data_IF_764258220251
#
_entry.id   IF_764258220251
#
_cell.length_a   1.000
_cell.length_b   1.000
_cell.length_c   1.000
_cell.angle_alpha   90.00
_cell.angle_beta   90.00
_cell.angle_gamma   90.00
#
_symmetry.space_group_name_H-M   'P 1'
#
loop_
_entity.id
_entity.type
_entity.pdbx_description
1 polymer ?
#
# COMPACT_ATOMS: atom_id res chain seq x y z
N UNK A 1 -8.63 11.93 9.25
CA UNK A 1 -8.45 10.73 9.80
C UNK A 1 -8.63 10.55 9.81
N UNK A 2 -8.22 10.41 10.05
CA UNK A 2 -8.25 9.30 10.18
C UNK A 2 -8.54 8.15 10.39
N UNK A 3 -8.56 8.04 10.11
CA UNK A 3 -8.86 7.49 10.36
C UNK A 3 -9.53 6.18 10.20
N UNK A 4 -9.32 6.33 11.56
CA UNK A 4 -9.11 5.30 11.74
C UNK A 4 -10.19 4.64 11.50
N UNK A 5 -9.82 4.95 10.98
CA UNK A 5 -10.42 3.98 10.59
C UNK A 5 -9.69 2.76 10.59
N UNK A 6 -8.92 3.05 10.69
CA UNK A 6 -8.34 1.97 10.61
C UNK A 6 -8.31 1.04 11.67
N UNK A 7 -9.77 1.69 12.33
CA UNK A 7 -10.25 0.41 13.49
C UNK A 7 -10.81 -1.33 13.15
N UNK A 8 -10.89 -1.26 11.60
CA UNK A 8 -11.17 -2.00 11.32
C UNK A 8 -10.17 -3.09 10.85
N UNK A 9 -10.31 -4.17 10.66
CA UNK A 9 -8.97 -5.00 10.74
C UNK A 9 -9.93 -5.72 9.08
N UNK A 10 -9.28 -5.63 7.88
CA UNK A 10 -10.24 -5.67 6.56
C UNK A 10 -9.78 -7.41 7.00
N UNK A 11 -8.66 -7.93 7.04
CA UNK A 11 -8.97 -9.88 7.32
C UNK A 11 -9.55 -10.14 8.51
N UNK A 12 -9.93 -9.25 9.29
CA UNK A 12 -11.35 -9.83 10.21
C UNK A 12 -12.36 -10.13 9.25
N UNK A 13 -12.85 -9.10 8.70
CA UNK A 13 -14.24 -9.02 7.42
C UNK A 13 -14.22 -9.92 6.91
N UNK A 14 -13.58 -10.40 6.65
CA UNK A 14 -13.32 -11.41 5.29
C UNK A 14 -12.59 -10.90 4.14
N UNK A 15 -12.06 -9.64 4.40
CA UNK A 15 -11.41 -8.98 2.82
C UNK A 15 -9.96 -10.22 2.76
N UNK A 16 -9.89 -10.50 1.88
CA UNK A 16 -9.06 -11.96 1.41
C UNK A 16 -7.49 -11.13 1.89
N UNK A 17 -7.33 -10.02 1.51
CA UNK A 17 -5.59 -9.49 1.25
C UNK A 17 -5.39 -8.37 1.70
N UNK A 18 -4.31 -8.08 2.62
CA UNK A 18 -3.96 -6.77 2.48
C UNK A 18 -2.11 -6.66 2.70
N UNK A 19 -2.08 -5.87 1.83
CA UNK A 19 -0.48 -6.02 1.75
C UNK A 19 0.35 -4.71 1.55
N UNK A 20 1.69 -4.26 1.36
CA UNK A 20 2.57 -3.73 1.99
C UNK A 20 3.81 -3.40 0.44
N UNK A 21 3.24 -2.65 -0.20
CA UNK A 21 4.19 -2.75 -1.57
C UNK A 21 5.02 -1.91 -1.80
N UNK A 22 6.49 -2.13 -1.97
CA UNK A 22 7.81 -1.60 -1.76
C UNK A 22 7.72 -1.24 -3.30
N UNK A 23 7.75 0.29 -3.78
CA UNK A 23 7.76 0.66 -5.43
C UNK A 23 9.82 1.36 -5.20
N UNK A 24 10.23 0.93 -6.06
CA UNK A 24 11.48 1.90 -6.58
C UNK A 24 11.31 2.02 -7.88
N UNK A 25 11.57 3.81 -8.19
CA UNK A 25 11.33 4.30 -9.30
C UNK A 25 12.22 5.33 -9.64
N UNK A 26 11.95 5.36 -10.92
CA UNK A 26 13.02 6.91 -11.28
C UNK A 26 12.08 7.87 -11.95
N UNK A 27 12.91 9.27 -12.13
CA UNK A 27 12.49 10.31 -12.32
C UNK A 27 11.36 10.99 -11.18
N UNK A 28 10.41 12.00 -11.45
CA UNK A 28 9.77 12.62 -10.00
C UNK A 28 8.79 11.47 -9.67
N UNK A 29 9.52 10.82 -8.05
CA UNK A 29 9.13 10.37 -7.52
C UNK A 29 7.75 10.94 -6.90
N UNK A 30 7.36 12.35 -6.69
CA UNK A 30 6.33 13.14 -6.31
C UNK A 30 5.02 12.66 -7.03
N UNK A 31 5.61 12.59 -8.48
CA UNK A 31 4.07 12.66 -9.14
C UNK A 31 4.44 11.14 -9.34
N UNK A 32 4.54 10.03 -9.11
CA UNK A 32 4.54 8.89 -8.69
C UNK A 32 3.50 8.34 -7.95
N UNK A 33 3.89 9.13 -6.87
CA UNK A 33 3.06 8.31 -5.61
C UNK A 33 1.58 9.31 -5.56
N UNK A 34 1.72 10.31 -6.18
CA UNK A 34 0.16 11.05 -6.64
C UNK A 34 -0.47 10.09 -7.23
N UNK A 35 -0.21 9.50 -8.24
CA UNK A 35 -0.51 8.45 -9.41
C UNK A 35 -0.84 7.26 -8.75
N UNK A 36 -0.33 7.25 -7.69
CA UNK A 36 -0.44 5.49 -6.73
C UNK A 36 -1.69 5.77 -6.03
N UNK A 37 -1.70 7.04 -5.05
CA UNK A 37 -2.92 7.64 -4.08
C UNK A 37 -3.95 7.32 -4.85
N UNK A 38 -3.95 7.77 -6.17
CA UNK A 38 -5.12 8.10 -6.81
C UNK A 38 -5.99 6.31 -7.04
N UNK A 39 -5.18 5.61 -6.87
CA UNK A 39 -6.24 3.78 -6.91
C UNK A 39 -6.98 3.43 -5.97
N UNK A 40 -8.01 3.40 -6.24
CA UNK A 40 -9.12 3.01 -5.31
C UNK A 40 -8.39 1.39 -4.37
N UNK A 41 -7.67 1.02 -4.42
CA UNK A 41 -7.52 0.14 -3.67
C UNK A 41 -5.81 0.25 -2.67
N UNK A 42 -5.73 1.85 -3.02
CA UNK A 42 -4.20 2.09 -1.95
C UNK A 42 -5.13 2.57 -0.79
N UNK A 43 -4.61 2.50 0.17
CA UNK A 43 -5.01 2.91 1.57
C UNK A 43 -4.19 4.39 2.06
N UNK A 44 -2.77 4.03 1.64
CA UNK A 44 -1.51 4.67 2.46
C UNK A 44 -0.28 4.58 1.07
N UNK A 45 0.04 5.95 0.68
CA UNK A 45 1.52 6.10 0.13
C UNK A 45 2.32 6.74 1.03
N UNK A 46 3.50 6.56 1.10
CA UNK A 46 4.70 7.36 1.98
C UNK A 46 5.79 7.31 1.14
N UNK A 47 6.42 8.71 1.39
CA UNK A 47 7.84 8.43 0.21
C UNK A 47 8.70 8.52 1.10
N UNK A 48 10.11 7.60 0.66
CA UNK A 48 10.87 6.85 1.41
C UNK A 48 12.31 7.46 1.12
N UNK A 49 13.70 7.46 1.83
CA UNK A 49 14.93 7.18 1.35
C UNK A 49 15.57 6.30 1.61
N UNK A 50 15.56 5.26 0.88
CA UNK A 50 16.21 3.80 1.45
C UNK A 50 16.21 2.82 -0.03
N UNK A 51 15.44 1.59 0.13
CA UNK A 51 15.71 0.57 -0.50
C UNK A 51 14.72 1.02 -1.65
N UNK A 52 13.66 1.28 -0.98
CA UNK A 52 12.65 1.63 -2.20
C UNK A 52 11.62 3.62 -2.03
N UNK A 53 11.12 4.03 -2.96
CA UNK A 53 11.23 5.43 -3.10
C UNK A 53 9.73 5.39 -2.67
N UNK A 54 9.20 4.53 -2.73
CA UNK A 54 7.46 4.97 -2.32
C UNK A 54 7.39 2.97 -1.24
N UNK A 55 6.66 3.72 -0.26
CA UNK A 55 5.55 2.39 0.43
C UNK A 55 4.07 2.40 0.12
N UNK A 56 3.63 1.63 -0.15
CA UNK A 56 1.93 1.82 -0.22
C UNK A 56 1.22 0.57 0.13
N UNK A 57 0.70 1.04 0.92
CA UNK A 57 -0.24 -0.19 1.54
C UNK A 57 -1.51 -0.36 0.98
N UNK A 58 -2.31 -1.76 0.48
CA UNK A 58 -3.55 -1.42 0.13
C UNK A 58 -4.20 -2.95 0.54
N UNK A 59 -5.54 -2.62 0.12
CA UNK A 59 -6.44 -3.96 0.43
C UNK A 59 -7.34 -4.17 -0.62
N UNK A 60 -7.41 -5.72 -1.12
CA UNK A 60 -7.50 -6.29 -2.40
C UNK A 60 -8.29 -7.62 -1.72
N UNK A 61 -9.37 -8.02 -2.87
CA UNK A 61 -10.51 -8.59 -2.43
C UNK A 61 -9.87 -10.28 -2.13
N UNK A 62 -9.02 -10.05 -3.19
CA UNK A 62 -8.39 -11.85 -3.32
C UNK A 62 -6.89 -11.78 -3.70
N UNK A 63 -6.72 -13.01 -4.23
CA UNK A 63 -5.10 -12.90 -4.62
C UNK A 63 -5.32 -12.32 -6.31
N UNK A 64 -6.14 -12.82 -6.84
CA UNK A 64 -6.23 -12.53 -8.44
C UNK A 64 -6.20 -10.63 -8.30
N UNK A 65 -7.27 -9.72 -7.77
CA UNK A 65 -7.47 -8.88 -7.29
C UNK A 65 -6.23 -7.87 -7.62
N UNK A 66 -5.42 -8.63 -6.40
CA UNK A 66 -3.86 -7.94 -6.10
C UNK A 66 -3.00 -8.42 -7.09
N UNK A 67 -2.96 -9.01 -8.01
CA UNK A 67 -1.96 -9.61 -9.24
C UNK A 67 -2.54 -8.72 -9.86
N UNK A 68 -3.46 -8.44 -10.50
CA UNK A 68 -3.98 -7.48 -11.45
C UNK A 68 -3.25 -6.21 -10.93
N UNK A 69 -4.00 -5.85 -9.61
CA UNK A 69 -3.40 -4.49 -9.16
C UNK A 69 -2.08 -4.26 -9.51
N UNK A 70 -1.02 -5.25 -9.10
CA UNK A 70 0.22 -4.78 -9.15
C UNK A 70 0.80 -5.01 -10.94
N UNK A 71 0.25 -6.14 -11.89
CA UNK A 71 0.77 -5.52 -13.11
C UNK A 71 -0.02 -4.91 -13.74
N UNK A 72 -1.24 -4.37 -13.49
CA UNK A 72 -1.98 -3.08 -14.73
C UNK A 72 -2.28 -1.86 -13.88
N UNK A 73 -1.56 -1.56 -12.96
CA UNK A 73 -2.17 -0.17 -12.51
C UNK A 73 -0.31 0.26 -11.41
N UNK A 74 -0.26 -0.42 -10.67
CA UNK A 74 1.15 -0.25 -10.11
C UNK A 74 2.27 -0.52 -11.29
N UNK A 75 2.88 -1.85 -11.85
CA UNK A 75 4.17 -1.72 -12.30
C UNK A 75 3.45 -1.24 -13.76
N UNK A 76 2.86 -0.98 -14.25
CA UNK A 76 2.52 -0.60 -15.62
C UNK A 76 2.93 1.21 -15.52
N UNK A 77 2.82 1.85 -14.21
CA UNK A 77 3.36 3.40 -14.09
C UNK A 77 4.40 3.46 -15.09
N UNK A 78 4.69 4.56 -15.90
CA UNK A 78 5.99 5.25 -16.04
C UNK A 78 6.84 5.02 -14.96
N UNK A 79 7.97 5.08 -14.80
CA UNK A 79 8.97 5.44 -14.06
C UNK A 79 9.07 3.86 -12.97
N UNK A 80 8.31 3.66 -12.96
CA UNK A 80 8.22 2.15 -12.16
C UNK A 80 9.01 1.04 -12.23
N UNK A 81 10.57 0.83 -11.60
CA UNK A 81 11.24 0.16 -12.13
C UNK A 81 11.05 -1.21 -11.40
N UNK A 82 10.67 -1.16 -9.74
CA UNK A 82 10.40 -2.77 -9.41
C UNK A 82 9.87 -2.92 -8.62
N UNK A 83 8.69 -3.49 -7.65
CA UNK A 83 8.18 -3.65 -6.52
C UNK A 83 8.21 -5.15 -5.76
N UNK A 84 8.26 -4.91 -4.29
CA UNK A 84 8.06 -5.63 -3.24
C UNK A 84 6.85 -5.83 -2.72
N UNK A 85 6.07 -7.26 -2.95
CA UNK A 85 5.27 -7.22 -2.18
C UNK A 85 5.15 -7.98 -0.80
N UNK A 86 4.65 -7.62 0.07
CA UNK A 86 4.84 -8.59 1.72
C UNK A 86 3.47 -8.58 2.23
N UNK A 87 2.83 -9.57 1.68
CA UNK A 87 1.23 -9.86 2.36
C UNK A 87 1.06 -9.86 3.33
N UNK A 88 0.28 -9.33 4.20
CA UNK A 88 -0.09 -9.41 5.80
C UNK A 88 -0.25 -10.86 6.03
N UNK A 89 -0.07 -11.23 6.74
CA UNK A 89 -0.27 -12.73 7.48
C UNK A 89 -1.21 -12.78 8.54
N UNK A 90 -1.08 -11.64 9.55
CA UNK A 90 -1.40 -12.05 10.60
C UNK A 90 -1.61 -10.66 11.30
N UNK A 91 -2.21 -9.86 11.71
CA UNK A 91 -1.87 -8.30 12.62
C UNK A 91 -2.05 -9.10 14.26
N UNK A 92 -0.55 -9.19 13.96
CA UNK A 92 -0.60 -9.46 15.91
C UNK A 92 -0.74 -8.24 17.26
N UNK A 93 -0.59 -7.10 16.34
CA UNK A 93 -0.73 -5.55 17.17
C UNK A 93 -0.77 -4.15 16.65
N UNK A 94 -1.99 -3.90 17.20
CA UNK A 94 -1.85 -2.49 16.69
C UNK A 94 -2.32 -1.35 17.51
N UNK A 95 -1.57 -0.12 17.72
CA UNK A 95 -1.71 0.55 19.17
C UNK A 95 -1.73 2.26 18.96
N UNK A 96 -2.46 2.81 18.95
CA UNK A 96 -2.28 4.12 18.83
C UNK A 96 -2.39 5.34 19.69
N UNK A 97 -1.39 6.06 20.02
CA UNK A 97 -1.48 6.89 21.20
C UNK A 97 -1.81 8.19 20.62
N UNK A 98 -2.76 8.65 20.37
CA UNK A 98 -3.19 9.78 20.06
C UNK A 98 -3.11 10.71 21.15
N UNK A 99 -2.48 11.61 20.79
CA UNK A 99 -2.73 12.71 22.05
C UNK A 99 -1.82 12.68 23.37
N UNK A 100 -1.09 11.52 23.22
CA UNK A 100 -0.04 11.34 24.72
C UNK A 100 1.26 11.39 24.21
N UNK A 101 1.72 12.48 23.41
CA UNK A 101 3.06 12.56 23.23
C UNK A 101 3.19 14.19 23.26
#
# INVERSE_FOLDING_TARGET
>A
MMQIVAVTDPMQLGFARQAMIGVRCTGDTTKIAEKLAALESVDYVVLTAGSFDAIVEVVCEDDDHLLQLLNTQIRALPGVISTETLVYLKLVKQQYNWGTR
#
